data_IF_965368503773
#
_entry.id   IF_965368503773
#
_cell.length_a   1.000
_cell.length_b   1.000
_cell.length_c   1.000
_cell.angle_alpha   90.00
_cell.angle_beta   90.00
_cell.angle_gamma   90.00
#
_symmetry.space_group_name_H-M   'P 1'
#
loop_
_entity.id
_entity.type
_entity.pdbx_description
1 polymer ?
#
# COMPACT_ATOMS: atom_id res chain seq x y z
N UNK A 1 4.95 6.77 -7.46
CA UNK A 1 4.09 6.86 -6.23
C UNK A 1 4.13 7.90 -5.04
N UNK A 2 4.93 8.29 -4.66
CA UNK A 2 5.79 8.57 -4.14
C UNK A 2 5.95 10.16 -4.33
N UNK A 3 6.36 10.36 -5.12
CA UNK A 3 5.77 11.57 -5.80
C UNK A 3 4.37 11.88 -6.17
N UNK A 4 3.59 11.07 -6.65
CA UNK A 4 2.11 11.81 -6.89
C UNK A 4 1.42 11.67 -5.86
N UNK A 5 1.78 11.42 -4.72
CA UNK A 5 0.92 11.48 -2.99
C UNK A 5 1.67 12.71 -2.76
N UNK A 6 3.11 13.29 -2.57
CA UNK A 6 3.53 14.66 -2.66
C UNK A 6 3.06 15.57 -3.00
N UNK A 7 2.73 15.38 -4.43
CA UNK A 7 1.80 16.24 -4.96
C UNK A 7 0.46 16.86 -4.72
N UNK A 8 0.01 15.96 -4.07
CA UNK A 8 -1.21 16.01 -3.65
C UNK A 8 -1.21 16.58 -1.78
N UNK A 9 0.00 16.41 -1.33
CA UNK A 9 -0.35 16.79 0.11
C UNK A 9 -0.05 15.74 1.15
N UNK A 10 0.19 14.72 0.37
CA UNK A 10 0.43 13.07 0.82
C UNK A 10 1.49 12.95 1.47
N UNK A 11 1.81 13.16 2.51
CA UNK A 11 3.56 13.22 3.29
C UNK A 11 3.71 11.94 4.34
N UNK A 12 2.96 11.92 5.15
CA UNK A 12 3.16 11.02 5.88
C UNK A 12 3.55 9.32 5.80
N UNK A 13 4.42 8.95 4.74
CA UNK A 13 4.26 7.41 3.94
C UNK A 13 5.03 6.85 4.77
N UNK A 14 4.78 5.58 5.25
CA UNK A 14 5.44 4.40 5.37
C UNK A 14 5.83 3.70 4.07
N UNK A 15 6.51 2.90 3.71
CA UNK A 15 7.28 2.01 2.77
C UNK A 15 8.01 1.29 3.40
N UNK A 16 7.99 0.08 2.70
CA UNK A 16 8.89 -1.33 3.33
C UNK A 16 8.87 -1.82 2.16
N UNK A 17 9.76 -3.27 1.88
CA UNK A 17 10.10 -4.05 1.27
C UNK A 17 9.29 -5.22 1.44
N UNK A 18 8.45 -5.76 1.15
CA UNK A 18 7.50 -7.30 1.55
C UNK A 18 7.96 -8.42 0.89
N UNK A 19 7.93 -9.86 0.97
CA UNK A 19 7.95 -11.13 0.18
C UNK A 19 6.48 -11.05 -0.20
N UNK A 20 6.03 -11.17 -1.17
CA UNK A 20 4.49 -11.67 -2.18
C UNK A 20 4.96 -12.82 -1.96
N UNK A 21 4.19 -13.76 -1.94
CA UNK A 21 3.93 -15.35 -2.02
C UNK A 21 2.47 -15.36 -3.20
N UNK A 22 2.73 -16.04 -4.38
CA UNK A 22 1.77 -16.05 -5.59
C UNK A 22 1.80 -17.44 -6.59
N UNK A 23 0.80 -18.03 -7.07
CA UNK A 23 1.23 -18.89 -7.78
C UNK A 23 1.36 -17.93 -9.51
N UNK A 24 2.59 -18.34 -9.84
CA UNK A 24 2.97 -18.05 -10.87
C UNK A 24 1.54 -18.40 -12.31
N UNK A 25 0.87 -17.83 -13.21
CA UNK A 25 -0.01 -18.78 -14.01
C UNK A 25 0.86 -18.80 -15.08
N UNK A 26 0.73 -20.04 -16.07
CA UNK A 26 0.92 -20.08 -17.17
C UNK A 26 2.44 -20.76 -17.13
N UNK A 27 2.90 -21.38 -15.96
CA UNK A 27 4.06 -22.04 -15.15
C UNK A 27 3.22 -23.68 -15.37
N UNK A 28 3.77 -24.56 -16.13
CA UNK A 28 2.83 -25.41 -17.00
C UNK A 28 4.09 -27.16 -15.90
N UNK A 29 4.66 -26.60 -15.23
CA UNK A 29 5.54 -28.09 -14.85
C UNK A 29 4.69 -28.81 -13.75
N UNK A 30 4.41 -29.80 -14.07
CA UNK A 30 4.05 -30.30 -12.70
C UNK A 30 4.95 -31.62 -12.32
N UNK A 31 5.12 -31.59 -11.26
CA UNK A 31 5.92 -31.88 -10.02
C UNK A 31 5.25 -32.99 -9.10
N UNK A 32 5.70 -34.31 -9.50
CA UNK A 32 4.88 -35.41 -9.08
C UNK A 32 3.56 -35.13 -8.99
N UNK A 33 2.99 -34.96 -9.94
CA UNK A 33 1.21 -34.26 -9.54
C UNK A 33 0.68 -33.48 -8.87
N UNK A 34 1.40 -32.20 -8.91
CA UNK A 34 1.45 -30.97 -7.93
C UNK A 34 1.81 -30.35 -8.61
N UNK A 35 1.03 -28.92 -8.95
CA UNK A 35 1.47 -27.91 -9.64
C UNK A 35 2.32 -27.04 -8.77
N UNK A 36 3.72 -26.62 -8.70
CA UNK A 36 4.95 -25.97 -8.12
C UNK A 36 4.79 -24.85 -8.76
N UNK A 37 4.24 -23.78 -8.83
CA UNK A 37 4.22 -22.35 -8.83
C UNK A 37 4.05 -21.62 -7.50
N UNK A 38 4.55 -21.27 -7.13
CA UNK A 38 4.94 -20.74 -5.35
C UNK A 38 6.01 -19.47 -6.20
N UNK A 39 6.17 -18.64 -6.36
CA UNK A 39 6.86 -17.57 -6.17
C UNK A 39 7.37 -16.39 -5.52
N UNK A 40 7.96 -16.34 -4.29
CA UNK A 40 8.12 -15.17 -3.46
C UNK A 40 8.93 -14.30 -4.33
N UNK A 41 8.05 -12.62 -4.71
CA UNK A 41 8.77 -12.00 -5.20
C UNK A 41 8.65 -10.51 -4.28
N UNK A 42 9.59 -9.93 -4.22
CA UNK A 42 10.08 -8.92 -3.65
C UNK A 42 8.89 -7.76 -4.56
N UNK A 43 8.21 -7.27 -3.01
CA UNK A 43 7.64 -6.14 -3.80
C UNK A 43 7.38 -4.83 -2.62
N UNK A 44 6.89 -3.86 -3.08
CA UNK A 44 6.93 -2.46 -2.31
C UNK A 44 5.33 -2.19 -1.89
N UNK A 45 5.54 -2.56 -0.81
CA UNK A 45 4.53 -1.53 0.62
C UNK A 45 4.41 -0.11 0.87
N UNK A 46 3.07 0.53 0.34
CA UNK A 46 3.04 1.47 0.74
C UNK A 46 1.88 1.79 2.44
N UNK A 47 2.43 2.76 3.23
CA UNK A 47 1.14 2.15 4.33
C UNK A 47 0.88 3.61 4.46
N UNK A 48 -0.56 4.53 4.36
CA UNK A 48 -0.62 5.67 4.45
C UNK A 48 -1.59 6.24 5.18
N UNK A 49 -1.69 7.02 5.90
CA UNK A 49 -3.08 7.34 7.04
C UNK A 49 -3.65 8.27 6.35
N UNK A 50 -5.21 8.23 6.24
CA UNK A 50 -5.66 9.72 5.94
C UNK A 50 -6.85 9.54 7.12
N UNK A 51 -6.78 11.08 7.47
CA UNK A 51 -7.92 11.89 8.22
C UNK A 51 -9.12 12.22 8.00
N UNK A 52 -9.89 11.51 6.29
CA UNK A 52 -10.99 11.73 6.11
C UNK A 52 -11.33 11.04 4.55
N UNK A 53 -12.46 10.16 4.36
CA UNK A 53 -12.98 9.63 3.12
C UNK A 53 -12.40 10.55 1.71
N UNK A 54 -12.74 11.61 1.81
CA UNK A 54 -12.37 12.48 0.73
C UNK A 54 -10.60 11.87 0.68
N UNK A 55 -9.63 12.30 2.05
CA UNK A 55 -8.13 12.21 1.55
C UNK A 55 -8.12 10.62 1.18
N UNK A 56 -8.75 9.73 1.56
CA UNK A 56 -8.72 8.65 0.59
C UNK A 56 -8.99 8.43 -0.38
N UNK A 57 -10.34 9.02 -0.99
CA UNK A 57 -10.42 8.96 -2.63
C UNK A 57 -9.56 9.17 -3.02
N UNK A 58 -9.21 10.68 -3.04
CA UNK A 58 -7.86 11.31 -3.49
C UNK A 58 -6.50 10.57 -3.39
N UNK A 59 -6.23 9.83 -1.82
CA UNK A 59 -5.05 9.21 -2.24
C UNK A 59 -4.64 7.85 -3.16
N UNK A 60 -6.11 7.02 -2.76
CA UNK A 60 -6.65 6.02 -4.00
C UNK A 60 -6.71 6.26 -5.55
N UNK A 61 -6.69 7.35 -5.93
CA UNK A 61 -6.77 8.12 -7.43
C UNK A 61 -5.46 8.39 -7.60
N UNK A 62 -4.69 8.94 -7.00
CA UNK A 62 -3.29 9.28 -6.86
C UNK A 62 -2.49 8.19 -7.23
N UNK A 63 -2.41 7.39 -6.61
CA UNK A 63 -2.14 5.93 -6.57
C UNK A 63 -2.30 5.33 -7.81
N UNK A 64 -3.48 5.46 -7.98
CA UNK A 64 -3.70 4.33 -9.15
C UNK A 64 -3.73 4.72 -10.45
N UNK A 65 -3.63 6.27 -10.40
CA UNK A 65 -2.71 6.87 -12.05
C UNK A 65 -1.56 6.90 -12.03
N UNK A 66 -0.80 6.63 -10.96
CA UNK A 66 0.49 7.24 -10.98
C UNK A 66 1.56 4.99 -11.13
N UNK A 67 0.62 4.31 -10.61
CA UNK A 67 1.35 3.38 -10.48
C UNK A 67 0.28 2.24 -11.72
N UNK A 68 -0.48 2.66 -12.53
CA UNK A 68 -1.18 1.82 -13.59
C UNK A 68 -0.02 1.82 -15.17
N UNK A 69 -0.11 1.00 -15.07
CA UNK A 69 0.42 0.27 -16.45
C UNK A 69 -0.32 -0.85 -17.16
N UNK A 70 -1.22 -1.54 -16.96
CA UNK A 70 -2.54 -1.77 -17.57
C UNK A 70 -1.55 -3.28 -17.82
N UNK A 71 -0.54 -3.84 -17.30
CA UNK A 71 0.11 -4.82 -16.78
C UNK A 71 0.17 -5.34 -15.73
N UNK A 72 0.68 -7.02 -15.60
CA UNK A 72 0.29 -7.95 -14.44
C UNK A 72 1.44 -7.43 -13.61
N UNK A 73 1.15 -7.12 -12.41
CA UNK A 73 2.09 -6.45 -11.00
C UNK A 73 1.93 -5.03 -10.76
N UNK A 74 1.13 -4.38 -11.82
CA UNK A 74 0.58 -3.31 -10.76
C UNK A 74 0.65 -2.96 -9.45
N UNK A 75 -0.19 -4.37 -8.78
CA UNK A 75 -0.32 -4.35 -7.26
C UNK A 75 -1.88 -4.16 -7.35
N UNK A 76 -2.30 -3.99 -5.26
CA UNK A 76 -3.71 -3.51 -5.35
C UNK A 76 -3.43 -2.60 -4.25
N UNK A 77 -4.60 -1.88 -3.99
CA UNK A 77 -4.82 -0.94 -3.02
C UNK A 77 -6.21 -1.72 -2.36
N UNK A 78 -5.85 -1.71 -0.65
CA UNK A 78 -6.80 -1.91 0.01
C UNK A 78 -7.24 -1.12 1.22
N UNK A 79 -7.97 -0.61 1.52
CA UNK A 79 -8.14 0.26 2.62
C UNK A 79 -9.18 0.04 3.37
N UNK A 80 -8.80 0.43 4.30
CA UNK A 80 -9.52 -0.17 6.33
C UNK A 80 -9.85 1.54 6.91
N UNK A 81 -10.91 1.36 7.46
CA UNK A 81 -10.55 2.28 9.03
C UNK A 81 -10.06 1.98 9.81
N UNK A 82 -9.01 3.02 10.34
CA UNK A 82 -8.50 3.10 11.43
C UNK A 82 -9.21 2.59 12.38
N UNK A 83 -9.42 2.27 13.55
CA UNK A 83 -9.68 2.57 14.85
C UNK A 83 -9.49 3.43 15.75
N UNK A 84 -8.18 3.99 15.61
CA UNK A 84 -7.66 4.74 16.89
C UNK A 84 -6.34 5.05 16.47
N UNK A 85 -5.75 6.38 16.63
CA UNK A 85 -4.46 6.95 16.28
C UNK A 85 -3.84 7.86 17.22
N UNK A 86 -2.92 7.35 17.95
CA UNK A 86 -2.08 8.25 19.02
C UNK A 86 -0.94 8.55 18.93
N UNK A 87 -0.62 10.12 19.22
CA UNK A 87 0.77 10.19 18.95
C UNK A 87 1.62 9.99 20.30
N UNK A 88 2.86 9.31 20.02
CA UNK A 88 3.90 8.53 21.37
C UNK A 88 3.99 9.66 21.97
N UNK A 89 4.64 10.69 21.17
CA UNK A 89 5.47 11.97 22.03
C UNK A 89 4.53 12.50 22.37
N UNK A 90 3.31 12.92 22.26
CA UNK A 90 2.26 14.29 22.38
C UNK A 90 1.24 13.42 23.24
N UNK A 91 0.94 12.22 23.23
CA UNK A 91 -0.13 11.96 23.74
C UNK A 91 -1.56 11.98 22.33
N UNK A 92 -1.48 13.25 21.83
CA UNK A 92 -2.75 13.65 20.95
C UNK A 92 -3.47 12.62 20.32
N UNK A 93 -4.33 12.46 19.95
CA UNK A 93 -5.26 11.26 19.57
C UNK A 93 -5.77 11.99 18.30
N UNK A 94 -6.66 10.76 17.29
CA UNK A 94 -7.56 10.85 16.28
C UNK A 94 -6.60 11.78 15.20
N UNK A 95 -7.46 13.02 14.82
CA UNK A 95 -6.71 13.52 14.22
C UNK A 95 -5.55 14.82 14.10
N UNK A 96 -5.88 15.18 15.35
CA UNK A 96 -3.76 15.44 15.88
C UNK A 96 -2.97 15.29 15.72
N UNK A 97 -3.21 13.58 16.31
CA UNK A 97 -1.79 12.50 16.19
C UNK A 97 -2.04 12.33 14.79
N UNK A 98 -2.51 12.77 13.53
CA UNK A 98 -2.03 12.48 11.84
C UNK A 98 -1.24 13.90 11.64
N UNK A 99 -1.06 14.78 12.45
CA UNK A 99 -0.48 16.22 11.98
C UNK A 99 1.51 15.53 12.14
N UNK A 100 1.72 15.90 11.00
CA UNK A 100 3.06 16.35 10.91
C UNK A 100 4.12 16.23 11.41
N UNK A 101 4.00 16.61 12.49
CA UNK A 101 5.24 17.13 13.81
C UNK A 101 5.18 15.86 14.65
N UNK A 102 6.12 15.19 14.19
CA UNK A 102 6.53 14.00 14.88
C UNK A 102 7.17 14.24 16.44
#
# INVERSE_FOLDING_TARGET
VKAALNAIGVNGITVSQVMGCGVQRGYKEIVRGMEVAVQMLPKIKFEIVVSSEEWEQKTIEAIQKAAFTGEVGDGKIFSYEIRSAQKIRTGETGYDALQSNN
#
